data_IF_527284706707
#
_entry.id   IF_527284706707
#
_cell.length_a   1.000
_cell.length_b   1.000
_cell.length_c   1.000
_cell.angle_alpha   90.00
_cell.angle_beta   90.00
_cell.angle_gamma   90.00
#
_symmetry.space_group_name_H-M   'P 1'
#
loop_
_entity.id
_entity.type
_entity.pdbx_description
1 polymer ?
#
# COMPACT_ATOMS: atom_id res chain seq x y z
N UNK A 1 0.59 14.69 -7.14
CA UNK A 1 1.22 13.56 -6.74
C UNK A 1 0.61 13.49 -5.22
N UNK A 2 -0.12 11.91 -4.77
CA UNK A 2 -0.22 12.28 -3.19
C UNK A 2 1.43 10.78 -2.87
N UNK A 3 1.76 11.23 -1.77
CA UNK A 3 2.78 11.23 -1.33
C UNK A 3 2.52 10.15 0.18
N UNK A 4 2.66 8.86 0.33
CA UNK A 4 2.08 8.57 1.78
C UNK A 4 3.01 8.13 2.39
N UNK A 5 4.30 8.30 2.38
CA UNK A 5 5.49 8.82 3.35
C UNK A 5 6.42 9.85 3.22
N UNK A 6 6.78 10.34 4.23
CA UNK A 6 7.60 11.50 4.31
C UNK A 6 9.46 11.35 4.10
N UNK A 7 9.77 12.19 4.39
CA UNK A 7 11.56 11.91 4.28
C UNK A 7 11.83 11.35 5.75
N UNK A 8 11.18 12.42 6.21
CA UNK A 8 11.41 11.83 7.77
C UNK A 8 10.63 9.78 8.39
N UNK A 9 9.80 9.89 7.40
CA UNK A 9 9.47 8.29 7.88
C UNK A 9 10.70 7.10 7.16
N UNK A 10 11.17 7.62 5.82
CA UNK A 10 12.79 7.11 5.47
C UNK A 10 13.03 6.45 6.96
N UNK A 11 13.71 7.48 7.53
CA UNK A 11 14.39 7.48 8.86
C UNK A 11 14.19 6.75 9.71
N UNK A 12 12.59 6.78 9.82
CA UNK A 12 11.52 6.64 10.78
C UNK A 12 11.40 4.74 11.20
N UNK A 13 10.57 4.66 9.77
CA UNK A 13 10.23 3.18 9.34
C UNK A 13 10.94 2.59 8.42
N UNK A 14 11.95 3.36 7.56
CA UNK A 14 12.85 2.32 6.67
C UNK A 14 13.95 1.69 7.34
N UNK A 15 14.95 2.70 6.74
CA UNK A 15 16.43 2.50 7.03
C UNK A 15 17.25 3.46 7.92
N UNK A 16 18.08 3.35 9.01
CA UNK A 16 18.49 4.45 9.72
C UNK A 16 18.92 5.62 8.46
N UNK A 17 18.97 6.64 9.33
CA UNK A 17 19.06 7.69 8.96
C UNK A 17 20.57 8.06 8.45
N UNK A 18 21.88 7.25 8.75
CA UNK A 18 23.24 6.99 8.21
C UNK A 18 22.99 6.71 7.13
N UNK A 19 22.74 5.64 6.45
CA UNK A 19 22.26 4.54 5.55
C UNK A 19 21.88 5.49 4.41
N UNK A 20 21.33 6.95 4.54
CA UNK A 20 20.98 7.64 3.64
C UNK A 20 21.65 8.94 3.73
N UNK A 21 22.62 9.32 4.62
CA UNK A 21 23.45 10.08 4.40
C UNK A 21 24.27 10.89 3.15
N UNK A 22 24.28 9.98 2.41
CA UNK A 22 25.12 10.28 1.06
C UNK A 22 24.11 11.06 -0.23
N UNK A 23 22.88 10.73 0.21
CA UNK A 23 21.66 10.80 -0.84
C UNK A 23 21.29 12.36 -0.64
N UNK A 24 20.82 13.13 -2.01
CA UNK A 24 19.99 14.41 -1.48
C UNK A 24 18.64 14.28 -1.42
N UNK A 25 18.13 15.42 -1.12
CA UNK A 25 16.64 15.16 -0.10
C UNK A 25 16.02 15.26 -1.95
N UNK A 26 16.18 15.51 -2.70
CA UNK A 26 15.42 15.44 -3.98
C UNK A 26 15.40 13.88 -4.70
N UNK A 27 16.10 13.31 -4.52
CA UNK A 27 16.80 11.61 -4.67
C UNK A 27 15.81 11.30 -3.52
N UNK A 28 15.72 11.19 -2.12
CA UNK A 28 14.81 10.80 -1.36
C UNK A 28 13.32 11.16 -1.60
N UNK A 29 13.18 12.34 -2.14
CA UNK A 29 11.32 12.57 -2.34
C UNK A 29 11.01 11.91 -3.69
N UNK A 30 11.98 11.70 -4.72
CA UNK A 30 12.00 11.16 -6.17
C UNK A 30 11.63 9.87 -5.75
N UNK A 31 12.34 9.12 -4.99
CA UNK A 31 11.83 7.27 -4.48
C UNK A 31 10.80 7.58 -3.41
N UNK A 32 10.36 8.02 -2.79
CA UNK A 32 8.89 8.04 -2.19
C UNK A 32 8.13 7.97 -3.06
N UNK A 33 8.20 9.41 -4.22
CA UNK A 33 6.88 9.61 -5.10
C UNK A 33 6.88 8.06 -6.09
N UNK A 34 8.00 7.51 -6.54
CA UNK A 34 7.67 6.70 -7.20
C UNK A 34 6.64 5.44 -6.38
N UNK A 35 7.54 5.31 -5.33
CA UNK A 35 7.01 3.84 -4.43
C UNK A 35 5.31 4.71 -4.07
N UNK A 36 4.65 6.03 -3.81
CA UNK A 36 3.88 6.39 -3.57
C UNK A 36 3.16 5.77 -5.03
N UNK A 37 3.88 6.19 -6.00
CA UNK A 37 2.84 5.83 -7.20
C UNK A 37 2.88 4.36 -7.58
N UNK A 38 3.44 3.18 -7.23
CA UNK A 38 3.31 2.03 -7.12
C UNK A 38 2.12 1.60 -6.46
N UNK A 39 2.26 2.00 -5.36
CA UNK A 39 1.03 1.93 -4.33
C UNK A 39 -0.10 2.24 -4.95
N UNK A 40 -0.36 3.36 -5.53
CA UNK A 40 -1.62 3.91 -5.66
C UNK A 40 -2.29 2.12 -7.34
N UNK A 41 -0.98 1.81 -7.62
CA UNK A 41 -1.87 0.60 -8.74
C UNK A 41 -2.58 0.07 -8.13
N UNK A 42 -1.99 -0.58 -6.87
CA UNK A 42 -2.31 -1.69 -6.28
C UNK A 42 -3.65 -1.44 -5.16
N UNK A 43 -3.38 0.34 -5.08
CA UNK A 43 -4.98 0.37 -4.73
C UNK A 43 -5.73 1.33 -5.15
N UNK A 44 -5.47 1.21 -6.38
CA UNK A 44 -6.77 1.69 -7.38
C UNK A 44 -7.89 0.36 -7.78
N UNK A 45 -7.66 -0.80 -7.12
CA UNK A 45 -8.76 -1.71 -7.25
C UNK A 45 -9.70 -1.77 -6.00
N UNK A 46 -9.36 -0.97 -5.34
CA UNK A 46 -10.45 -1.19 -3.92
C UNK A 46 -10.91 0.30 -3.89
N UNK A 47 -10.01 1.50 -3.69
CA UNK A 47 -10.28 2.45 -3.13
C UNK A 47 -10.11 3.92 -4.29
N UNK A 48 -10.66 4.75 -3.89
CA UNK A 48 -10.60 5.74 -4.55
C UNK A 48 -9.72 6.54 -4.43
N UNK A 49 -8.39 6.73 -5.46
CA UNK A 49 -7.53 7.83 -5.30
C UNK A 49 -8.05 9.32 -6.10
N UNK A 50 -7.37 10.31 -5.53
CA UNK A 50 -5.83 10.11 -4.35
C UNK A 50 -6.52 9.77 -2.73
N UNK A 51 -6.27 8.99 -2.32
CA UNK A 51 -6.59 8.77 -1.01
C UNK A 51 -6.83 9.91 0.14
N UNK A 52 -7.20 10.40 0.86
CA UNK A 52 -7.57 11.32 1.91
C UNK A 52 -6.87 11.18 3.31
N UNK A 53 -6.66 9.63 3.76
CA UNK A 53 -6.40 9.73 4.66
C UNK A 53 -5.61 8.68 4.69
N UNK A 54 -4.80 8.20 5.29
CA UNK A 54 -4.13 7.19 5.32
C UNK A 54 -3.54 6.84 6.63
N UNK A 55 -3.01 5.39 6.96
CA UNK A 55 -2.83 5.10 8.31
C UNK A 55 -0.89 4.87 8.67
N UNK A 56 -0.75 4.34 9.54
CA UNK A 56 0.73 4.23 9.82
C UNK A 56 1.42 2.84 8.95
N UNK A 57 0.41 1.80 8.64
CA UNK A 57 0.56 0.59 8.21
C UNK A 57 1.27 0.75 6.54
N UNK A 58 0.83 2.04 5.78
CA UNK A 58 0.78 1.89 4.30
C UNK A 58 1.83 2.91 4.27
N UNK A 59 2.45 3.96 5.37
CA UNK A 59 3.79 4.49 5.83
C UNK A 59 4.55 3.50 5.79
N UNK A 60 4.50 2.76 6.43
CA UNK A 60 5.59 1.83 6.60
C UNK A 60 6.13 0.58 5.22
N UNK A 61 4.97 0.62 4.84
CA UNK A 61 5.32 -0.45 3.20
C UNK A 61 5.57 0.88 2.64
N UNK A 62 5.28 1.89 2.25
CA UNK A 62 6.20 2.78 1.23
C UNK A 62 7.17 3.54 1.39
N UNK A 63 7.64 3.52 3.08
CA UNK A 63 8.83 4.02 3.41
C UNK A 63 9.92 2.82 2.82
N UNK A 64 9.59 1.41 3.24
CA UNK A 64 10.66 0.37 3.10
C UNK A 64 10.94 0.71 1.99
N UNK A 65 9.73 0.37 0.63
CA UNK A 65 10.25 0.21 -0.73
C UNK A 65 11.17 1.31 -1.16
N UNK A 66 10.28 2.63 -0.59
CA UNK A 66 11.88 3.40 -0.80
C UNK A 66 13.28 3.43 -0.48
N UNK A 67 13.25 2.90 0.84
CA UNK A 67 14.44 2.78 1.26
C UNK A 67 15.41 1.78 0.40
N UNK A 68 14.89 0.77 0.10
CA UNK A 68 15.11 -0.09 -0.74
C UNK A 68 16.13 -0.09 -2.40
N UNK A 69 14.92 1.20 -3.01
CA UNK A 69 15.12 2.02 -4.28
C UNK A 69 16.28 2.56 -4.03
N UNK A 70 16.00 3.70 -2.49
CA UNK A 70 17.55 4.36 -2.56
C UNK A 70 18.72 3.54 -2.91
N UNK A 71 19.29 2.34 -1.81
CA UNK A 71 19.80 1.39 -1.78
C UNK A 71 20.70 1.00 -2.78
N UNK A 72 19.63 0.12 -3.61
CA UNK A 72 19.74 -0.42 -4.74
C UNK A 72 20.30 0.45 -5.43
N UNK A 73 20.29 1.51 -5.61
CA UNK A 73 20.93 2.45 -6.49
C UNK A 73 22.32 2.77 -6.31
N UNK A 74 22.30 2.86 -4.86
CA UNK A 74 23.63 3.06 -4.18
C UNK A 74 25.24 1.33 -4.82
N UNK A 75 24.62 0.50 -4.78
CA UNK A 75 25.37 -0.34 -4.63
C UNK A 75 24.73 -1.65 -3.83
N UNK A 76 23.85 -1.93 -4.08
CA UNK A 76 23.20 -3.18 -3.21
C UNK A 76 24.03 -4.64 -3.61
N UNK A 77 24.46 -5.06 -2.06
CA UNK A 77 24.56 -6.70 -2.41
C UNK A 77 23.76 -7.48 -1.83
N UNK A 78 23.55 -8.46 -1.93
CA UNK A 78 22.14 -9.18 -1.90
C UNK A 78 22.79 -10.15 -0.83
N UNK A 79 24.34 -10.31 -0.47
CA UNK A 79 25.28 -11.34 0.55
C UNK A 79 25.52 -10.70 1.72
N UNK A 80 25.27 -9.50 1.66
CA UNK A 80 25.14 -8.86 3.20
C UNK A 80 24.01 -8.85 4.17
N UNK A 81 24.25 -9.28 4.92
CA UNK A 81 23.05 -9.31 5.79
C UNK A 81 22.33 -8.00 5.88
N UNK A 82 22.71 -6.91 5.98
CA UNK A 82 21.84 -6.35 6.16
C UNK A 82 20.75 -5.64 4.83
N UNK A 83 22.22 -5.93 3.52
CA UNK A 83 21.05 -5.58 2.61
C UNK A 83 19.97 -7.00 2.22
N UNK A 84 20.38 -8.02 2.83
CA UNK A 84 19.18 -8.97 2.76
C UNK A 84 18.33 -8.56 3.45
N UNK A 85 17.97 -7.91 4.60
CA UNK A 85 17.11 -7.29 5.24
C UNK A 85 16.43 -6.09 4.43
N UNK A 86 16.98 -5.32 4.08
CA UNK A 86 16.45 -4.18 3.10
C UNK A 86 15.76 -5.11 2.14
N UNK A 87 15.87 -6.11 1.31
CA UNK A 87 15.40 -6.69 0.40
C UNK A 87 14.09 -7.30 1.06
N UNK A 88 14.06 -7.70 1.99
CA UNK A 88 13.02 -8.33 2.65
C UNK A 88 11.92 -7.01 2.61
N UNK A 89 12.33 -6.21 3.05
CA UNK A 89 11.27 -4.67 3.06
C UNK A 89 10.83 -4.32 2.16
N UNK A 90 11.19 -4.47 0.78
CA UNK A 90 10.32 -4.49 -0.66
C UNK A 90 9.32 -5.58 -0.61
N UNK A 91 10.09 -6.80 -0.33
CA UNK A 91 8.75 -7.85 -1.04
C UNK A 91 7.78 -8.14 0.12
N UNK A 92 7.83 -7.56 1.61
CA UNK A 92 7.10 -7.66 2.33
C UNK A 92 6.05 -6.76 2.00
N UNK A 93 6.33 -5.48 1.24
CA UNK A 93 5.92 -4.62 1.19
C UNK A 93 4.64 -5.12 -0.11
N UNK A 94 5.95 -5.33 -0.92
CA UNK A 94 4.59 -5.52 -2.21
C UNK A 94 3.72 -7.22 -1.77
N UNK A 95 4.16 -7.78 -1.14
CA UNK A 95 3.12 -8.95 -1.01
C UNK A 95 1.87 -8.17 -0.26
N UNK A 96 2.54 -7.10 0.63
CA UNK A 96 1.42 -6.79 1.26
C UNK A 96 0.43 -5.77 0.84
N UNK A 97 0.63 -5.10 -0.04
CA UNK A 97 0.24 -4.37 -1.54
C UNK A 97 -0.60 -5.73 -1.90
N UNK A 98 -0.43 -6.63 -2.64
CA UNK A 98 -1.27 -7.97 -2.80
C UNK A 98 -2.35 -7.94 -2.20
N UNK A 99 -1.70 -8.37 -1.24
CA UNK A 99 -3.14 -8.71 -0.08
C UNK A 99 -4.32 -7.67 -0.27
N UNK A 100 -3.84 -6.07 0.02
CA UNK A 100 -5.12 -4.59 0.01
C UNK A 100 -5.64 -5.02 -1.66
N UNK A 101 -4.90 -5.35 -2.29
CA UNK A 101 -5.53 -5.43 -3.43
C UNK A 101 -6.71 -6.47 -4.02
N UNK A 102 -6.20 -7.70 -3.36
CA UNK A 102 -7.28 -8.63 -3.01
C UNK A 102 -8.23 -8.77 -1.86
N UNK A 103 -7.91 -7.66 -0.88
CA UNK A 103 -9.62 -7.48 -0.24
C UNK A 103 -9.23 -8.47 1.00
N UNK A 104 -8.01 -8.78 1.34
CA UNK A 104 -7.86 -9.80 2.40
C UNK A 104 -7.12 -9.07 3.35
N UNK A 105 -6.59 -7.71 3.27
CA UNK A 105 -6.13 -6.76 4.00
C UNK A 105 -6.89 -5.44 3.92
N UNK A 106 -7.49 -4.91 4.82
CA UNK A 106 -7.72 -3.51 4.76
C UNK A 106 -7.02 -2.63 5.39
N UNK A 107 -6.40 -1.66 4.47
CA UNK A 107 -5.51 -0.78 5.47
C UNK A 107 -5.72 0.07 6.64
N UNK A 108 -5.68 -0.10 7.09
CA UNK A 108 -5.52 1.05 8.52
C UNK A 108 -6.13 2.47 8.17
N UNK A 109 -6.96 3.42 8.68
CA UNK A 109 -6.78 5.24 8.05
C UNK A 109 -7.28 5.12 6.86
N UNK A 110 -7.92 4.00 5.95
CA UNK A 110 -8.36 4.31 5.09
C UNK A 110 -9.54 4.54 4.58
N UNK A 111 -10.47 5.44 4.24
CA UNK A 111 -11.84 5.56 3.95
C UNK A 111 -11.98 4.32 2.83
N UNK A 112 -12.79 3.63 2.71
CA UNK A 112 -13.28 2.67 1.38
C UNK A 112 -14.09 3.35 0.44
N UNK A 113 -13.86 3.72 -0.82
CA UNK A 113 -15.09 4.64 -1.35
C UNK A 113 -16.11 4.08 -2.07
N UNK A 114 -15.99 2.78 -1.40
CA UNK A 114 -17.04 1.75 -2.09
C UNK A 114 -18.11 1.32 -1.56
N UNK A 115 -18.21 1.30 -0.30
CA UNK A 115 -18.74 0.37 0.43
C UNK A 115 -20.40 0.83 -0.10
N UNK A 116 -21.02 1.90 -0.64
CA UNK A 116 -22.34 1.24 -1.30
C UNK A 116 -22.71 0.21 -2.52
N UNK A 117 -21.54 -0.06 -3.08
CA UNK A 117 -21.38 -0.94 -3.94
C UNK A 117 -21.84 -2.59 -3.49
N UNK A 118 -21.07 -2.36 -2.40
CA UNK A 118 -21.69 -3.45 -1.13
C UNK A 118 -23.41 -4.02 -0.89
N UNK A 119 -23.66 -2.47 -0.55
CA UNK A 119 -25.02 -2.81 -0.81
C UNK A 119 -25.81 -2.89 -1.70
N UNK A 120 -25.91 -3.33 -2.84
CA UNK A 120 -26.29 -2.89 -3.98
C UNK A 120 -26.09 -4.76 -4.19
N UNK A 121 -25.90 -5.30 -3.77
CA UNK A 121 -25.75 -6.63 -4.15
C UNK A 121 -26.73 -7.52 -2.97
N UNK A 122 -26.94 -7.36 -1.81
CA UNK A 122 -27.74 -8.14 -1.43
C UNK A 122 -29.08 -7.76 -1.14
N UNK A 123 -29.54 -6.81 -2.10
CA UNK A 123 -31.05 -6.30 -2.46
C UNK A 123 -31.72 -7.15 -3.19
N UNK A 124 -31.14 -8.13 -4.34
CA UNK A 124 -31.86 -8.59 -4.80
C UNK A 124 -31.60 -9.74 -4.30
N UNK A 125 -31.17 -10.37 -3.63
CA UNK A 125 -31.14 -12.04 -3.29
C UNK A 125 -32.41 -11.86 -2.69
N UNK A 126 -33.19 -11.17 -2.47
CA UNK A 126 -34.39 -11.22 -2.01
C UNK A 126 -34.90 -11.50 -3.01
N UNK A 127 -35.16 -11.27 -3.57
CA UNK A 127 -35.71 -11.37 -3.95
C UNK A 127 -36.16 -12.85 -4.10
N UNK A 128 -36.14 -13.25 -3.99
CA UNK A 128 -36.39 -14.47 -4.09
C UNK A 128 -36.72 -14.57 -3.84
N UNK A 129 -37.35 -14.19 -3.42
CA UNK A 129 -38.11 -14.62 -2.86
C UNK A 129 -38.86 -14.84 -3.28
N UNK A 130 -38.96 -14.64 -3.51
CA UNK A 130 -39.81 -14.84 -3.98
C UNK A 130 -40.04 -15.74 -4.17
N UNK A 131 -40.54 -15.69 -3.87
CA UNK A 131 -40.36 -16.77 -3.98
C UNK A 131 -41.32 -17.37 -3.65
N UNK A 132 -41.93 -17.28 -3.15
CA UNK A 132 -42.67 -17.95 -3.13
C UNK A 132 -43.90 -18.14 -3.24
N UNK A 133 -43.39 -17.69 -3.33
CA UNK A 133 -44.29 -17.64 -3.86
C UNK A 133 -45.21 -18.66 -4.63
N UNK A 134 -45.19 -19.11 -4.64
CA UNK A 134 -45.67 -19.87 -5.31
C UNK A 134 -46.19 -21.22 -5.15
N UNK A 135 -46.33 -21.01 -3.96
CA UNK A 135 -46.76 -21.26 -3.18
C UNK A 135 -47.99 -21.88 -3.42
N UNK A 136 -48.37 -21.54 -3.72
CA UNK A 136 -49.85 -21.71 -3.71
C UNK A 136 -50.69 -22.06 -4.14
N UNK A 137 -50.81 -22.58 -3.69
CA UNK A 137 -51.41 -23.19 -4.13
C UNK A 137 -51.99 -24.12 -4.04
#
# INVERSE_FOLDING_TARGET
MTRYASTTDLGRLGVATQALSGLDAATREDALDACSALADGYLSNRYSLPLSAWGDDLRLHVAGMAAFRLLAGRGYNPQVANDEVIRMLWEDAIRWLERVAAGTVTPAGITDATPEEAEELPSFAMVTNTSRGWQRR
#
